data_IF_132181717775
#
_entry.id   IF_132181717775
#
_cell.length_a   1.000
_cell.length_b   1.000
_cell.length_c   1.000
_cell.angle_alpha   90.00
_cell.angle_beta   90.00
_cell.angle_gamma   90.00
#
_symmetry.space_group_name_H-M   'P 1'
#
loop_
_entity.id
_entity.type
_entity.pdbx_description
1 polymer ?
#
# COMPACT_ATOMS: atom_id res chain seq x y z
N UNK A 1 25.61 -8.07 -2.88
CA UNK A 1 24.63 -7.45 -3.34
C UNK A 1 24.03 -6.48 -2.86
N UNK A 2 23.08 -5.31 -3.74
CA UNK A 2 23.02 -4.61 -3.47
C UNK A 2 21.60 -4.01 -2.14
N UNK A 3 22.15 -3.73 -1.05
CA UNK A 3 20.88 -3.70 -0.45
C UNK A 3 19.89 -1.96 -0.70
N UNK A 4 18.63 -2.05 -0.54
CA UNK A 4 17.81 -0.87 -0.99
C UNK A 4 18.64 0.33 -0.12
N UNK A 5 18.01 1.76 -0.49
CA UNK A 5 18.47 2.30 0.60
C UNK A 5 18.05 2.49 1.56
N UNK A 6 18.73 2.31 2.75
CA UNK A 6 18.32 1.89 4.15
C UNK A 6 17.75 3.56 5.23
N UNK A 7 16.42 3.29 5.28
CA UNK A 7 16.44 5.08 5.95
C UNK A 7 16.15 4.75 7.47
N UNK A 8 17.45 4.24 8.19
CA UNK A 8 17.02 3.83 9.15
C UNK A 8 17.28 4.73 10.64
N UNK A 9 17.37 6.54 9.76
CA UNK A 9 17.77 7.41 10.78
C UNK A 9 15.35 8.40 10.77
N UNK A 10 16.01 8.96 11.98
CA UNK A 10 14.78 9.54 11.64
C UNK A 10 14.26 10.58 10.28
N UNK A 11 12.78 10.67 9.71
CA UNK A 11 13.14 11.48 8.29
C UNK A 11 11.14 12.25 8.64
N UNK A 12 11.09 13.13 7.68
CA UNK A 12 9.78 13.38 7.72
C UNK A 12 9.82 13.81 6.06
N UNK A 13 8.83 13.76 5.71
CA UNK A 13 8.20 13.90 4.30
C UNK A 13 7.38 14.57 4.05
N UNK A 14 7.56 16.01 3.28
CA UNK A 14 6.15 16.60 3.32
C UNK A 14 5.23 16.34 2.31
N UNK A 15 4.16 16.92 2.17
CA UNK A 15 2.89 16.59 1.83
C UNK A 15 3.25 15.82 0.16
N UNK A 16 2.64 14.35 -0.26
CA UNK A 16 2.92 14.09 -1.42
C UNK A 16 4.46 13.25 -2.02
N UNK A 17 5.34 14.05 -1.16
CA UNK A 17 6.71 13.58 -0.67
C UNK A 17 6.84 11.87 -0.33
N UNK A 18 7.75 11.04 -0.98
CA UNK A 18 8.35 9.97 -0.95
C UNK A 18 8.93 9.30 -2.12
N UNK A 19 8.92 8.01 -2.24
CA UNK A 19 9.37 7.26 -3.35
C UNK A 19 8.14 6.70 -3.57
N UNK A 20 8.05 7.68 -5.56
CA UNK A 20 6.73 6.96 -6.67
C UNK A 20 7.31 6.15 -7.19
N UNK A 21 6.36 4.78 -7.10
CA UNK A 21 6.63 3.23 -7.81
C UNK A 21 5.25 3.80 -9.18
N UNK A 22 5.46 3.57 -10.00
CA UNK A 22 4.81 3.06 -11.25
C UNK A 22 4.41 1.37 -11.58
N UNK A 23 3.18 1.07 -10.95
CA UNK A 23 3.23 -0.35 -10.62
C UNK A 23 1.27 -0.60 -10.87
N UNK A 24 1.30 -0.44 -12.23
CA UNK A 24 -0.33 -0.13 -13.05
C UNK A 24 -0.37 1.46 -13.21
N UNK A 25 -0.49 1.69 -11.40
CA UNK A 25 -1.02 3.26 -11.60
C UNK A 25 0.66 3.94 -10.02
N UNK A 26 -0.01 5.11 -10.02
CA UNK A 26 1.43 6.07 -9.02
C UNK A 26 1.34 5.23 -7.61
N UNK A 27 2.27 4.85 -7.17
CA UNK A 27 1.83 5.10 -5.26
C UNK A 27 3.26 5.59 -4.80
N UNK A 28 3.04 6.44 -3.68
CA UNK A 28 3.90 7.21 -2.95
C UNK A 28 4.20 6.46 -2.02
N UNK A 29 5.67 5.76 -1.63
CA UNK A 29 5.60 4.95 -0.51
C UNK A 29 5.90 5.84 0.45
N UNK A 30 6.63 5.55 1.54
CA UNK A 30 6.78 6.68 2.69
C UNK A 30 7.48 5.62 3.38
N UNK A 31 7.43 4.61 3.65
CA UNK A 31 8.18 3.81 4.54
C UNK A 31 7.96 2.53 4.42
N UNK A 32 8.76 1.35 4.04
CA UNK A 32 8.79 0.46 3.82
C UNK A 32 9.47 -1.14 4.73
N UNK A 33 9.13 -2.22 4.62
CA UNK A 33 10.32 -3.11 5.76
C UNK A 33 12.14 -3.50 4.53
N UNK A 34 11.73 -2.94 3.11
CA UNK A 34 13.22 -2.95 2.95
C UNK A 34 13.74 -1.42 2.96
N UNK A 35 13.27 -0.43 3.58
CA UNK A 35 14.09 0.85 3.67
C UNK A 35 14.22 0.93 5.31
N UNK A 36 13.03 0.36 6.09
CA UNK A 36 13.53 0.68 7.44
C UNK A 36 13.89 -0.50 7.99
N UNK A 37 13.36 -1.16 7.56
CA UNK A 37 13.84 -2.50 8.83
C UNK A 37 12.08 -2.81 9.38
N UNK A 38 11.32 -2.27 9.59
CA UNK A 38 10.42 -2.29 10.53
C UNK A 38 9.33 -3.54 10.37
N UNK A 39 9.28 -3.70 9.14
CA UNK A 39 8.54 -4.95 9.02
C UNK A 39 7.01 -4.45 8.16
N UNK A 40 6.50 -3.39 8.37
CA UNK A 40 5.33 -1.80 7.85
C UNK A 40 5.96 -1.38 6.85
N UNK A 41 4.89 -1.17 6.00
CA UNK A 41 4.73 -0.28 4.27
C UNK A 41 3.64 0.66 4.96
N UNK A 42 4.05 2.13 4.64
CA UNK A 42 3.07 3.01 4.24
C UNK A 42 3.04 3.70 3.06
N UNK A 43 2.23 3.43 2.46
CA UNK A 43 2.11 4.42 1.69
C UNK A 43 0.61 5.09 1.09
N UNK A 44 0.48 6.15 0.10
CA UNK A 44 -0.39 6.79 -0.21
C UNK A 44 -0.58 6.50 -1.95
N UNK A 45 -2.18 6.86 -1.93
CA UNK A 45 -2.21 6.63 -3.71
C UNK A 45 -3.42 7.61 -4.29
N UNK A 46 -3.53 7.39 -5.17
CA UNK A 46 -5.09 8.33 -5.88
C UNK A 46 -5.23 6.93 -6.42
N UNK A 47 -6.87 7.20 -6.88
CA UNK A 47 -6.91 5.54 -8.13
C UNK A 47 -8.88 6.41 -8.35
N UNK A 48 -8.67 6.13 -9.42
CA UNK A 48 -10.40 6.20 -9.90
C UNK A 48 -11.17 4.75 -10.82
N UNK A 49 -12.41 5.02 -10.92
CA UNK A 49 -13.26 3.53 -11.50
C UNK A 49 -12.26 2.84 -12.47
N UNK A 50 -12.77 1.68 -12.44
CA UNK A 50 -11.83 1.42 -13.64
C UNK A 50 -10.32 1.04 -13.74
N UNK A 51 -9.89 1.55 -12.65
CA UNK A 51 -8.78 1.51 -11.80
C UNK A 51 -8.74 0.50 -11.16
N UNK A 52 -8.96 -0.21 -10.39
CA UNK A 52 -9.31 -1.09 -8.92
C UNK A 52 -8.61 -2.23 -10.05
N UNK A 53 -7.66 -3.05 -9.05
CA UNK A 53 -6.98 -4.36 -9.77
C UNK A 53 -7.77 -5.46 -9.23
N UNK A 54 -7.89 -6.72 -9.78
CA UNK A 54 -8.61 -7.80 -9.37
C UNK A 54 -8.47 -8.58 -7.97
N UNK A 55 -9.15 -8.67 -7.56
CA UNK A 55 -9.53 -9.43 -6.35
C UNK A 55 -8.33 -10.54 -6.23
N UNK A 56 -7.43 -10.42 -5.09
CA UNK A 56 -6.43 -11.17 -4.41
C UNK A 56 -6.54 -11.74 -3.30
N UNK A 57 -5.73 -12.38 -3.15
CA UNK A 57 -5.19 -12.87 -1.47
C UNK A 57 -3.46 -12.52 -1.26
N UNK A 58 -3.59 -12.12 -0.39
CA UNK A 58 -1.88 -11.88 0.14
C UNK A 58 -1.99 -12.96 1.53
N UNK A 59 -0.92 -13.87 1.28
CA UNK A 59 -1.02 -14.76 2.32
C UNK A 59 0.06 -14.61 3.38
N UNK A 60 0.69 -13.73 3.63
CA UNK A 60 1.47 -12.91 4.69
C UNK A 60 1.15 -11.99 4.88
N UNK A 61 0.55 -11.13 4.58
CA UNK A 61 0.67 -9.98 4.70
C UNK A 61 -0.75 -9.29 5.10
N UNK A 62 -1.30 -8.48 6.41
CA UNK A 62 -1.94 -8.05 6.36
C UNK A 62 -2.15 -6.71 6.04
N UNK A 63 -3.84 -6.03 5.89
CA UNK A 63 -3.66 -4.68 5.03
C UNK A 63 -4.53 -3.74 5.23
N UNK A 64 -4.38 -2.86 5.34
CA UNK A 64 -5.09 -1.77 6.15
C UNK A 64 -5.47 -0.40 5.06
N UNK A 65 -6.80 0.08 4.81
CA UNK A 65 -6.83 1.25 4.20
C UNK A 65 -7.35 2.13 4.82
N UNK A 66 -7.06 3.39 4.79
CA UNK A 66 -7.70 5.06 5.49
C UNK A 66 -8.04 5.55 4.55
N UNK A 67 -9.48 6.02 4.22
CA UNK A 67 -9.77 6.49 3.25
C UNK A 67 -9.93 8.39 3.27
N UNK A 68 -8.73 8.83 2.71
CA UNK A 68 -8.88 10.43 2.74
C UNK A 68 -9.56 10.92 1.93
N UNK A 69 -10.39 10.78 1.06
CA UNK A 69 -11.05 11.44 -0.05
C UNK A 69 -11.57 10.36 -0.67
N UNK A 70 -13.10 10.34 -0.78
CA UNK A 70 -14.16 9.66 -2.00
C UNK A 70 -14.85 8.53 -1.22
N UNK A 71 -15.13 7.89 -2.08
CA UNK A 71 -16.09 6.12 -1.55
C UNK A 71 -15.48 5.37 -1.84
N UNK A 72 -15.44 3.86 -1.04
CA UNK A 72 -15.05 2.54 -1.46
C UNK A 72 -15.91 1.37 -1.08
N UNK A 73 -16.16 0.40 -1.92
CA UNK A 73 -16.95 -1.16 -1.52
C UNK A 73 -15.62 -1.51 -1.51
N UNK A 74 -15.04 -2.27 -0.11
CA UNK A 74 -14.02 -3.25 0.16
C UNK A 74 -14.98 -4.33 0.30
N UNK A 75 -14.51 -5.52 -0.69
CA UNK A 75 -14.90 -7.42 -0.16
C UNK A 75 -13.43 -7.59 0.22
N UNK A 76 -14.18 -8.47 1.31
CA UNK A 76 -13.36 -9.84 2.08
C UNK A 76 -13.95 -10.51 2.45
N UNK A 77 -13.41 -11.91 2.07
CA UNK A 77 -14.43 -13.36 1.78
C UNK A 77 -15.75 -12.85 1.53
N UNK A 78 -16.91 -13.37 2.16
CA UNK A 78 -18.29 -12.78 1.99
C UNK A 78 -18.72 -11.52 2.35
N UNK A 79 -17.74 -10.70 2.97
CA UNK A 79 -18.52 -9.66 3.60
C UNK A 79 -18.20 -8.46 2.42
N UNK A 80 -18.56 -7.27 2.92
CA UNK A 80 -18.56 -6.44 2.00
C UNK A 80 -18.71 -4.98 3.01
N UNK A 81 -18.14 -4.18 2.91
CA UNK A 81 -17.87 -2.62 3.42
C UNK A 81 -17.91 -1.40 2.95
N UNK A 82 -19.01 -0.44 3.12
CA UNK A 82 -18.63 0.67 2.57
C UNK A 82 -18.01 1.66 3.24
N UNK A 83 -17.01 2.15 3.00
CA UNK A 83 -16.12 3.18 3.81
C UNK A 83 -16.02 4.29 2.58
N UNK A 84 -15.93 5.40 3.94
CA UNK A 84 -15.95 6.44 3.30
C UNK A 84 -14.72 7.87 3.78
N UNK A 85 -14.44 8.62 3.53
CA UNK A 85 -13.88 9.60 3.52
C UNK A 85 -13.83 9.15 5.25
N UNK A 86 -12.80 9.10 5.62
CA UNK A 86 -12.32 9.11 7.21
C UNK A 86 -12.80 8.09 7.80
N UNK A 87 -13.02 6.84 6.95
CA UNK A 87 -13.37 5.35 7.49
C UNK A 87 -12.23 4.53 7.49
N UNK A 88 -12.01 3.89 7.75
CA UNK A 88 -11.00 2.47 7.85
C UNK A 88 -11.42 0.84 7.60
N UNK A 89 -10.93 0.47 7.25
CA UNK A 89 -10.67 -0.99 6.81
C UNK A 89 -9.60 -2.00 7.40
N UNK A 90 -9.73 -3.32 7.80
CA UNK A 90 -8.68 -4.18 8.13
C UNK A 90 -8.87 -5.24 7.04
N UNK A 91 -7.80 -5.69 6.57
CA UNK A 91 -7.93 -6.75 5.70
C UNK A 91 -6.77 -7.71 6.28
N UNK A 92 -7.51 -8.98 6.93
CA UNK A 92 -6.72 -9.76 7.44
C UNK A 92 -5.68 -10.81 6.31
N UNK A 93 -5.08 -11.24 6.34
CA UNK A 93 -3.91 -11.97 5.43
C UNK A 93 -4.61 -13.63 5.27
N UNK A 94 -4.63 -13.76 4.19
CA UNK A 94 -5.43 -15.18 4.12
C UNK A 94 -6.44 -14.96 3.57
N UNK A 95 -6.84 -14.25 3.07
CA UNK A 95 -8.98 -13.87 2.41
C UNK A 95 -8.41 -13.04 1.73
N UNK A 96 -9.17 -13.55 0.33
CA UNK A 96 -9.37 -12.71 -0.94
C UNK A 96 -9.95 -11.56 -0.99
N UNK A 97 -9.63 -10.61 -1.11
CA UNK A 97 -10.17 -9.31 -0.97
C UNK A 97 -9.99 -8.41 -2.23
N UNK A 98 -10.87 -6.96 -2.46
CA UNK A 98 -10.75 -6.78 -3.20
C UNK A 98 -11.95 -5.32 -3.17
N UNK A 99 -11.73 -4.39 -4.00
CA UNK A 99 -12.39 -2.90 -3.58
C UNK A 99 -13.15 -2.30 -5.16
N UNK A 100 -14.60 -1.52 -4.98
CA UNK A 100 -14.78 -1.26 -6.19
C UNK A 100 -15.04 0.26 -5.70
N UNK A 101 -14.70 1.12 -6.49
CA UNK A 101 -14.59 2.50 -5.77
C UNK A 101 -15.98 3.51 -6.40
N UNK A 102 -16.56 3.93 -5.65
CA UNK A 102 -17.72 4.18 -5.70
C UNK A 102 -17.98 6.12 -6.05
N UNK A 103 -17.34 6.29 -5.97
CA UNK A 103 -16.93 8.00 -6.09
C UNK A 103 -16.90 8.59 -7.40
N UNK A 104 -17.66 9.23 -8.40
CA UNK A 104 -17.13 9.63 -9.70
C UNK A 104 -16.15 10.43 -9.44
N UNK A 105 -15.37 10.92 -8.24
CA UNK A 105 -13.82 11.75 -8.33
C UNK A 105 -13.30 10.54 -8.06
N UNK A 106 -11.94 10.93 -8.09
CA UNK A 106 -10.81 10.04 -7.40
C UNK A 106 -10.86 9.99 -5.94
N UNK A 107 -10.08 8.62 -5.58
CA UNK A 107 -10.73 8.50 -4.15
C UNK A 107 -9.06 8.66 -3.87
N UNK A 108 -8.56 8.76 -2.46
CA UNK A 108 -7.44 9.52 -1.87
C UNK A 108 -7.17 8.21 -0.81
N UNK A 109 -6.13 7.53 -0.92
CA UNK A 109 -6.04 5.87 0.08
C UNK A 109 -5.24 6.58 0.84
N UNK A 110 -4.88 5.71 2.18
CA UNK A 110 -3.43 5.90 2.93
C UNK A 110 -3.55 3.86 2.94
N UNK A 111 -2.82 2.85 2.36
CA UNK A 111 -2.59 1.84 2.28
C UNK A 111 -1.66 1.75 3.66
N UNK A 112 -1.46 0.39 4.54
CA UNK A 112 -0.44 0.19 5.57
C UNK A 112 -0.89 -1.47 4.93
N UNK A 113 0.50 -2.11 5.18
CA UNK A 113 0.68 -3.38 4.94
C UNK A 113 1.83 -3.98 6.05
N UNK A 114 1.44 -5.22 7.01
CA UNK A 114 2.63 -5.20 7.83
C UNK A 114 2.42 -6.76 7.95
N UNK A 115 3.25 -7.53 8.16
CA UNK A 115 3.81 -8.73 7.47
C UNK A 115 2.53 -9.58 8.68
N UNK A 116 2.23 -10.89 8.30
CA UNK A 116 0.59 -11.33 8.51
C UNK A 116 1.31 -12.22 9.67
N UNK A 117 0.69 -13.29 9.95
CA UNK A 117 0.83 -13.97 11.63
C UNK A 117 1.76 -15.36 11.29
N UNK A 118 2.20 -15.03 10.03
CA UNK A 118 2.50 -16.60 9.88
C UNK A 118 4.87 -16.37 9.93
N UNK A 119 5.28 -17.11 11.27
CA UNK A 119 6.77 -16.34 11.65
C UNK A 119 7.61 -17.22 10.74
N UNK A 120 7.11 -18.22 10.07
CA UNK A 120 8.11 -18.86 9.25
C UNK A 120 8.22 -18.05 8.03
N UNK A 121 7.17 -17.14 7.21
CA UNK A 121 7.01 -16.78 5.93
C UNK A 121 8.31 -15.25 6.30
N UNK A 122 8.70 -15.76 4.46
CA UNK A 122 9.86 -14.86 4.45
C UNK A 122 9.95 -13.47 3.83
N UNK A 123 9.58 -12.61 4.32
CA UNK A 123 9.32 -11.25 4.20
C UNK A 123 7.99 -11.58 3.65
N UNK A 124 7.97 -10.70 2.91
CA UNK A 124 6.93 -9.60 2.32
C UNK A 124 6.33 -10.35 0.57
N UNK A 125 5.98 -11.37 0.49
CA UNK A 125 5.53 -12.12 -0.59
C UNK A 125 4.21 -11.49 -1.22
N UNK A 126 4.18 -10.05 -1.18
CA UNK A 126 2.99 -9.33 -1.51
C UNK A 126 2.84 -7.94 -2.31
N UNK A 127 1.97 -7.07 -2.56
CA UNK A 127 1.92 -5.89 -2.97
C UNK A 127 3.08 -5.24 -2.84
N UNK A 128 3.44 -4.98 -1.69
CA UNK A 128 4.76 -3.60 -1.44
C UNK A 128 6.03 -4.17 -1.97
N UNK A 129 6.27 -5.63 -1.74
CA UNK A 129 7.74 -6.00 -2.52
C UNK A 129 7.48 -6.46 -3.09
N UNK A 130 6.81 -6.72 -4.06
CA UNK A 130 6.89 -6.67 -5.88
C UNK A 130 6.68 -5.43 -6.15
N UNK A 131 6.31 -4.70 -5.71
CA UNK A 131 6.72 -3.11 -6.28
C UNK A 131 7.75 -2.47 -6.09
N UNK A 132 8.45 -2.62 -5.09
CA UNK A 132 9.66 -2.03 -4.82
C UNK A 132 10.70 -2.52 -4.90
N UNK A 133 10.75 -4.11 -4.78
CA UNK A 133 11.80 -4.78 -5.33
C UNK A 133 11.68 -5.66 -6.69
N UNK A 134 10.60 -5.66 -7.31
CA UNK A 134 10.19 -6.19 -8.48
C UNK A 134 9.92 -5.63 -9.63
N UNK A 135 8.68 -5.65 -9.98
CA UNK A 135 7.79 -5.22 -11.02
C UNK A 135 7.87 -3.60 -11.36
N UNK A 136 7.67 -3.01 -10.02
CA UNK A 136 7.57 -1.44 -10.21
C UNK A 136 8.38 -0.77 -10.44
N UNK A 137 8.13 0.65 -11.02
CA UNK A 137 9.45 1.09 -11.83
C UNK A 137 9.22 2.35 -10.72
N UNK A 138 10.88 2.33 -10.21
CA UNK A 138 11.03 4.33 -9.44
C UNK A 138 11.00 5.20 -10.29
N UNK A 139 10.19 6.15 -10.12
CA UNK A 139 10.07 7.22 -10.74
C UNK A 139 10.29 8.67 -9.99
N UNK A 140 10.32 8.38 -9.17
CA UNK A 140 10.77 9.44 -7.48
C UNK A 140 11.17 8.92 -6.85
N UNK A 141 11.92 10.37 -6.03
CA UNK A 141 12.31 10.07 -4.76
C UNK A 141 12.04 11.22 -4.13
N UNK A 142 12.00 11.10 -2.44
CA UNK A 142 11.87 12.49 -1.65
C UNK A 142 13.28 13.36 -2.03
N UNK A 143 12.80 14.45 -2.41
CA UNK A 143 13.48 15.83 -3.19
C UNK A 143 14.01 16.58 -2.19
N UNK A 144 14.33 16.10 -0.76
CA UNK A 144 15.64 16.49 -0.29
C UNK A 144 16.89 16.51 -0.63
N UNK A 145 17.80 17.23 -0.59
CA UNK A 145 18.88 17.06 -0.73
C UNK A 145 19.84 16.21 0.13
N UNK A 146 19.22 16.51 1.00
CA UNK A 146 19.79 16.04 2.42
C UNK A 146 20.69 15.27 2.52
#
# INVERSE_FOLDING_TARGET
MDKPDRQIRPYALKEGEGWVYRFGIDFTLKASEAKNGNGAAFLEYRTEKGEEPPDHTHRTEDEMFYVLEGSVTFRCGEESFDVEKGGFIFLPAGIEHGYTIRSEEPVRLIAVTAPGRDPGSKGWGGFVSDMELGQGELIAKPGHDS
#
